data_IF_895138544432
#
_entry.id   IF_895138544432
#
_cell.length_a   1.000
_cell.length_b   1.000
_cell.length_c   1.000
_cell.angle_alpha   90.00
_cell.angle_beta   90.00
_cell.angle_gamma   90.00
#
_symmetry.space_group_name_H-M   'P 1'
#
loop_
_entity.id
_entity.type
_entity.pdbx_description
1 polymer ?
#
# COMPACT_ATOMS: atom_id res chain seq x y z
N UNK A 1 12.12 -23.00 -52.15
CA UNK A 1 12.77 -21.81 -52.29
C UNK A 1 11.93 -21.19 -50.97
N UNK A 2 13.11 -21.35 -49.83
CA UNK A 2 13.81 -20.66 -49.18
C UNK A 2 13.22 -19.77 -48.38
N UNK A 3 13.41 -20.10 -46.96
CA UNK A 3 12.43 -19.58 -45.75
C UNK A 3 14.03 -18.17 -45.38
N UNK A 4 13.46 -17.23 -45.43
CA UNK A 4 14.78 -16.38 -44.60
C UNK A 4 14.50 -15.87 -43.00
N UNK A 5 15.51 -16.74 -42.31
CA UNK A 5 15.52 -16.73 -40.72
C UNK A 5 16.15 -15.02 -40.92
N UNK A 6 15.60 -13.96 -40.06
CA UNK A 6 16.19 -12.89 -39.22
C UNK A 6 16.79 -13.21 -38.39
N UNK A 7 17.81 -12.81 -38.41
CA UNK A 7 18.61 -13.14 -36.62
C UNK A 7 18.95 -11.48 -36.28
N UNK A 8 19.03 -12.04 -34.55
CA UNK A 8 18.52 -10.32 -34.21
C UNK A 8 20.24 -9.58 -34.38
N UNK A 9 20.29 -8.20 -34.03
CA UNK A 9 21.42 -8.03 -34.02
C UNK A 9 21.92 -7.66 -32.63
N UNK A 10 23.30 -7.97 -32.31
CA UNK A 10 23.64 -8.41 -30.90
C UNK A 10 24.45 -6.79 -31.16
N UNK A 11 24.26 -5.88 -29.85
CA UNK A 11 24.94 -4.57 -29.59
C UNK A 11 26.28 -5.18 -28.94
N UNK A 12 27.29 -4.46 -29.33
CA UNK A 12 28.70 -4.84 -28.35
C UNK A 12 28.45 -4.31 -26.67
N UNK A 13 28.88 -5.01 -26.41
CA UNK A 13 29.15 -5.18 -24.64
C UNK A 13 30.13 -3.64 -24.27
N UNK A 14 29.37 -2.98 -23.37
CA UNK A 14 30.62 -2.15 -23.31
C UNK A 14 30.78 -1.99 -21.41
N UNK A 15 32.71 -2.30 -21.96
CA UNK A 15 33.75 -2.37 -20.78
C UNK A 15 33.15 -2.21 -19.46
N UNK A 16 33.53 -2.51 -18.12
CA UNK A 16 33.16 -2.26 -16.70
C UNK A 16 34.59 -0.98 -16.33
N UNK A 17 33.77 -0.57 -15.42
CA UNK A 17 34.19 0.75 -15.38
C UNK A 17 35.26 0.51 -14.14
N UNK A 18 36.83 0.62 -13.85
CA UNK A 18 37.56 0.42 -13.19
C UNK A 18 37.58 1.54 -11.96
N UNK A 19 37.47 0.26 -10.72
CA UNK A 19 37.74 0.91 -9.31
C UNK A 19 38.71 1.81 -9.16
N UNK A 20 38.75 3.19 -8.97
CA UNK A 20 39.74 3.80 -8.46
C UNK A 20 39.63 3.77 -6.75
N UNK A 21 40.49 3.69 -5.89
CA UNK A 21 40.87 3.62 -4.59
C UNK A 21 40.22 5.31 -3.96
N UNK A 22 39.18 5.47 -2.72
CA UNK A 22 39.05 6.84 -2.30
C UNK A 22 40.20 6.24 -0.88
N UNK A 23 41.16 7.15 -1.14
CA UNK A 23 42.20 7.68 0.28
C UNK A 23 41.52 8.65 0.92
N UNK A 24 40.72 8.55 2.27
CA UNK A 24 40.68 9.11 3.14
C UNK A 24 41.92 10.28 3.60
N UNK A 25 42.32 10.91 3.61
CA UNK A 25 43.14 11.93 4.94
C UNK A 25 42.68 12.44 5.85
N UNK A 26 43.46 11.70 6.68
CA UNK A 26 43.53 12.07 8.15
C UNK A 26 43.80 13.08 9.01
N UNK A 27 43.12 14.10 9.11
CA UNK A 27 43.60 15.49 9.77
C UNK A 27 43.28 15.08 11.39
N UNK A 28 43.72 15.19 12.17
CA UNK A 28 44.13 15.25 13.83
C UNK A 28 43.59 16.66 14.32
N UNK A 29 42.73 17.12 14.62
CA UNK A 29 42.75 18.32 15.55
C UNK A 29 42.32 18.27 16.73
N UNK A 30 43.63 18.30 18.32
CA UNK A 30 43.38 18.16 19.40
C UNK A 30 41.98 19.20 20.02
N UNK A 31 41.54 18.61 21.54
CA UNK A 31 40.94 18.95 21.95
C UNK A 31 41.05 20.34 22.69
N UNK A 32 39.93 20.90 22.90
CA UNK A 32 39.93 22.25 24.00
C UNK A 32 38.53 22.34 24.63
N UNK A 33 38.56 21.94 26.25
CA UNK A 33 37.37 21.92 26.76
C UNK A 33 36.93 23.65 27.64
N UNK A 34 35.88 24.16 26.98
CA UNK A 34 36.01 25.46 27.82
C UNK A 34 34.91 25.08 28.50
N UNK A 35 34.50 25.34 30.00
CA UNK A 35 33.85 25.48 30.65
C UNK A 35 32.88 26.83 30.68
N UNK A 36 31.65 26.85 31.01
CA UNK A 36 31.15 28.26 31.55
C UNK A 36 30.22 28.19 32.17
N UNK A 37 30.51 28.99 33.47
CA UNK A 37 30.04 29.09 34.85
C UNK A 37 28.40 29.75 34.70
N UNK A 38 28.24 29.04 36.04
CA UNK A 38 26.78 29.67 36.66
C UNK A 38 26.50 30.99 37.21
N UNK A 39 25.45 31.59 36.56
CA UNK A 39 24.80 32.85 36.70
C UNK A 39 23.34 32.57 37.47
N UNK A 40 23.18 32.66 38.72
CA UNK A 40 21.87 32.80 39.33
C UNK A 40 21.17 34.40 39.17
N UNK A 41 19.84 34.42 39.00
CA UNK A 41 19.43 35.11 39.60
C UNK A 41 17.51 34.63 39.47
N UNK A 42 16.89 34.33 40.63
CA UNK A 42 15.98 34.81 41.40
C UNK A 42 14.20 34.79 40.48
N UNK A 43 13.40 33.86 41.16
CA UNK A 43 12.29 33.96 41.45
C UNK A 43 10.77 34.92 40.65
N UNK A 44 10.16 34.24 40.82
CA UNK A 44 8.58 34.18 40.85
C UNK A 44 7.82 33.45 40.10
N UNK A 45 6.94 32.19 40.85
CA UNK A 45 5.95 32.29 41.05
C UNK A 45 4.97 30.82 40.77
N UNK A 46 4.60 30.32 42.19
CA UNK A 46 4.27 28.82 41.94
C UNK A 46 2.59 29.06 41.84
N UNK A 47 2.24 27.92 40.97
CA UNK A 47 0.94 27.94 40.32
C UNK A 47 1.29 26.21 40.28
N UNK A 48 -0.10 25.57 40.82
CA UNK A 48 -0.02 24.03 41.12
C UNK A 48 -0.51 22.92 40.38
N UNK A 49 -0.10 21.83 40.44
CA UNK A 49 -0.32 20.77 39.58
C UNK A 49 -2.03 20.32 39.70
N UNK A 50 -2.76 20.21 38.58
CA UNK A 50 -3.70 19.28 38.84
C UNK A 50 -3.43 18.14 37.74
N UNK A 51 -4.25 16.95 38.07
CA UNK A 51 -3.89 15.78 37.13
C UNK A 51 -4.14 15.67 35.61
N UNK A 52 -3.42 15.04 35.19
CA UNK A 52 -3.73 13.66 33.49
C UNK A 52 -4.75 13.17 34.04
N UNK A 53 -5.95 13.47 32.96
CA UNK A 53 -6.87 12.66 32.63
C UNK A 53 -7.45 12.09 31.47
N UNK A 54 -7.20 10.92 30.74
CA UNK A 54 -6.78 10.34 30.31
C UNK A 54 -8.28 10.49 29.29
N UNK A 55 -8.35 10.81 28.14
CA UNK A 55 -10.11 10.71 27.38
C UNK A 55 -9.82 9.70 26.69
N UNK A 56 -10.93 8.63 26.81
CA UNK A 56 -10.73 7.53 26.17
C UNK A 56 -12.23 8.11 24.62
N UNK A 57 -11.76 7.59 23.79
CA UNK A 57 -12.99 8.08 22.83
C UNK A 57 -14.42 7.95 22.68
N UNK A 58 -15.23 8.38 22.02
CA UNK A 58 -16.39 8.55 22.67
C UNK A 58 -17.07 7.51 21.13
N UNK A 59 -17.71 6.77 21.56
CA UNK A 59 -18.54 5.86 20.33
C UNK A 59 -20.03 6.89 20.30
N UNK A 60 -20.10 6.67 19.27
CA UNK A 60 -21.26 7.47 18.55
C UNK A 60 -22.52 6.47 18.73
N UNK A 61 -23.68 6.64 19.49
CA UNK A 61 -24.88 5.84 19.73
C UNK A 61 -26.11 5.94 18.61
N UNK A 62 -25.59 5.52 17.69
CA UNK A 62 -27.05 5.08 16.83
C UNK A 62 -28.12 4.46 17.59
N UNK A 63 -28.97 4.26 18.20
CA UNK A 63 -30.09 3.59 18.66
C UNK A 63 -31.40 3.27 17.44
N UNK A 64 -31.47 1.83 18.01
CA UNK A 64 -32.56 1.28 17.03
C UNK A 64 -34.08 1.23 17.76
N UNK A 65 -35.21 1.66 17.20
CA UNK A 65 -36.72 1.55 17.73
C UNK A 65 -37.06 0.25 18.38
N UNK A 66 -37.52 0.14 19.63
CA UNK A 66 -38.05 -0.65 20.03
C UNK A 66 -39.35 -0.91 19.46
N UNK A 67 -39.66 -1.73 18.34
CA UNK A 67 -40.64 -2.72 18.15
C UNK A 67 -40.21 -4.02 17.07
N UNK A 68 -40.07 -4.74 17.31
CA UNK A 68 -40.34 -6.15 16.40
C UNK A 68 -39.50 -7.24 17.55
N UNK A 69 -40.30 -7.87 18.22
CA UNK A 69 -40.11 -9.36 18.86
C UNK A 69 -40.82 -9.99 17.79
N UNK A 70 -39.74 -10.82 17.45
CA UNK A 70 -40.19 -11.84 16.44
C UNK A 70 -39.16 -12.69 16.92
N UNK A 71 -39.45 -14.07 18.20
CA UNK A 71 -38.56 -14.83 18.16
C UNK A 71 -37.94 -15.79 16.61
N UNK A 72 -36.54 -15.54 16.54
CA UNK A 72 -36.33 -16.65 15.95
C UNK A 72 -35.15 -16.97 16.19
N UNK A 73 -35.31 -18.66 16.64
CA UNK A 73 -34.28 -19.45 17.26
C UNK A 73 -32.79 -19.49 16.58
N UNK A 74 -32.17 -18.78 16.69
CA UNK A 74 -30.89 -18.71 16.27
C UNK A 74 -29.91 -19.74 16.85
N UNK A 75 -29.81 -20.97 16.21
CA UNK A 75 -28.51 -22.30 17.02
C UNK A 75 -28.04 -21.59 16.73
N UNK A 76 -27.78 -21.53 18.29
CA UNK A 76 -26.03 -21.28 18.49
C UNK A 76 -24.89 -22.04 17.73
N UNK A 77 -24.62 -21.16 17.08
CA UNK A 77 -22.66 -21.30 16.01
C UNK A 77 -22.22 -20.46 17.15
N UNK A 78 -21.52 -21.45 18.31
CA UNK A 78 -20.62 -21.43 18.94
C UNK A 78 -19.38 -20.82 17.85
N UNK A 79 -18.91 -19.14 18.40
CA UNK A 79 -17.29 -19.08 17.30
C UNK A 79 -16.64 -20.04 18.04
N UNK A 80 -16.33 -20.77 16.54
CA UNK A 80 -15.38 -21.63 17.06
C UNK A 80 -13.99 -21.03 16.65
N UNK A 81 -12.65 -20.54 17.92
CA UNK A 81 -11.14 -19.61 18.25
C UNK A 81 -10.90 -19.98 16.76
N UNK A 82 -10.85 -19.23 15.61
CA UNK A 82 -9.78 -19.05 14.71
C UNK A 82 -7.73 -18.66 15.61
N UNK A 83 -7.28 -19.08 15.21
CA UNK A 83 -6.48 -19.02 15.43
C UNK A 83 -5.51 -17.02 15.55
N UNK A 84 -5.28 -16.24 16.04
CA UNK A 84 -5.45 -14.81 16.30
C UNK A 84 -4.23 -14.54 15.58
N UNK A 85 -3.03 -14.96 16.00
CA UNK A 85 -1.84 -14.71 15.32
C UNK A 85 -0.97 -15.46 14.26
N UNK A 86 0.08 -14.78 13.56
CA UNK A 86 0.68 -14.72 12.71
C UNK A 86 2.25 -15.19 13.10
N UNK A 87 3.12 -16.07 13.22
CA UNK A 87 4.55 -15.88 14.04
C UNK A 87 5.31 -16.77 13.17
N UNK A 88 4.79 -17.46 12.12
CA UNK A 88 5.76 -18.01 11.00
C UNK A 88 5.61 -17.45 9.77
N UNK A 89 6.52 -17.47 9.42
CA UNK A 89 6.81 -16.31 8.08
C UNK A 89 7.20 -17.18 6.97
N UNK A 90 6.56 -17.72 5.49
CA UNK A 90 6.80 -18.29 4.34
C UNK A 90 7.79 -17.45 3.68
N UNK A 91 9.05 -17.98 3.45
CA UNK A 91 9.99 -16.86 3.08
C UNK A 91 10.31 -17.23 1.48
N UNK A 92 10.16 -18.56 1.35
CA UNK A 92 10.71 -19.29 -0.27
C UNK A 92 9.72 -19.75 -0.53
N UNK A 93 9.65 -20.31 -2.13
CA UNK A 93 8.70 -21.41 -2.53
C UNK A 93 9.02 -22.60 -1.44
N UNK A 94 10.02 -23.04 -0.94
CA UNK A 94 9.80 -24.32 -0.50
C UNK A 94 10.42 -24.13 1.11
N UNK A 95 10.04 -22.94 1.73
CA UNK A 95 11.13 -23.02 2.54
C UNK A 95 10.09 -21.89 3.88
N UNK A 96 9.77 -22.24 4.88
CA UNK A 96 9.14 -21.51 6.20
C UNK A 96 10.12 -21.63 7.10
N UNK A 97 9.84 -20.00 7.65
CA UNK A 97 10.78 -19.54 8.97
C UNK A 97 9.95 -19.79 10.52
N UNK A 98 10.11 -20.65 11.52
CA UNK A 98 9.09 -20.49 12.23
C UNK A 98 10.43 -20.58 13.74
N UNK A 99 9.65 -19.95 14.62
CA UNK A 99 10.71 -19.75 15.90
C UNK A 99 9.84 -20.96 17.03
N UNK A 100 10.39 -21.91 16.74
CA UNK A 100 10.04 -22.89 17.39
C UNK A 100 11.51 -24.04 18.28
N UNK A 101 11.05 -23.83 19.81
CA UNK A 101 11.93 -24.65 20.83
C UNK A 101 12.15 -26.25 20.80
N UNK A 102 11.88 -27.20 19.92
CA UNK A 102 11.49 -27.97 20.31
C UNK A 102 12.09 -29.17 18.85
N UNK A 103 13.08 -29.79 19.11
CA UNK A 103 13.79 -30.81 18.36
C UNK A 103 12.82 -32.21 17.59
N UNK A 104 12.19 -32.03 18.59
CA UNK A 104 10.83 -33.87 18.46
C UNK A 104 9.54 -33.37 18.01
N UNK A 105 9.83 -32.64 17.69
CA UNK A 105 8.18 -31.98 17.44
C UNK A 105 8.02 -32.53 16.27
N UNK A 106 6.67 -33.08 15.60
CA UNK A 106 6.01 -33.32 14.33
C UNK A 106 5.71 -31.95 13.60
N UNK A 107 5.35 -31.40 12.40
CA UNK A 107 5.45 -29.95 12.14
C UNK A 107 4.83 -30.65 10.75
N UNK A 108 3.11 -29.67 10.93
CA UNK A 108 2.73 -29.61 9.47
C UNK A 108 2.26 -28.38 9.15
N UNK A 109 2.40 -28.21 7.77
CA UNK A 109 1.41 -27.13 7.29
C UNK A 109 -0.11 -27.73 6.93
N UNK A 110 -1.10 -26.60 6.91
CA UNK A 110 -2.33 -26.44 6.96
C UNK A 110 -3.24 -25.89 5.62
N UNK A 111 -3.96 -26.05 5.61
CA UNK A 111 -4.41 -25.23 4.25
C UNK A 111 -6.01 -25.27 4.08
N UNK A 112 -7.10 -24.64 4.11
CA UNK A 112 -8.63 -24.61 3.95
C UNK A 112 -8.76 -23.33 2.70
N UNK A 113 -9.10 -23.74 1.42
CA UNK A 113 -9.77 -22.98 0.43
C UNK A 113 -11.08 -21.65 1.19
N UNK A 114 -12.04 -22.73 1.35
CA UNK A 114 -13.00 -21.85 2.40
C UNK A 114 -12.96 -21.04 3.57
N UNK A 115 -11.47 -20.88 4.16
CA UNK A 115 -10.92 -20.13 5.17
C UNK A 115 -12.08 -21.12 6.37
N UNK A 116 -12.47 -22.14 6.32
CA UNK A 116 -12.39 -23.08 7.40
C UNK A 116 -12.07 -23.80 8.79
N UNK A 117 -10.50 -23.55 8.63
CA UNK A 117 -9.52 -23.86 9.52
C UNK A 117 -10.10 -23.64 10.90
N UNK A 118 -10.22 -24.46 12.33
CA UNK A 118 -10.45 -24.11 13.46
C UNK A 118 -9.84 -24.98 14.15
N UNK A 119 -9.82 -24.44 15.53
CA UNK A 119 -8.84 -25.58 16.62
C UNK A 119 -10.38 -26.27 17.46
N UNK A 120 -9.77 -27.42 17.78
CA UNK A 120 -10.57 -28.20 18.35
C UNK A 120 -9.52 -29.55 19.69
N UNK A 121 -10.37 -30.35 20.78
CA UNK A 121 -9.69 -30.77 21.11
C UNK A 121 -8.38 -31.53 20.41
N UNK A 122 -8.96 -32.33 19.38
CA UNK A 122 -7.88 -32.99 18.61
C UNK A 122 -6.90 -32.50 17.52
N UNK A 123 -6.57 -31.15 17.75
CA UNK A 123 -6.13 -30.23 16.85
C UNK A 123 -6.59 -29.23 15.47
N UNK A 124 -6.09 -29.13 14.73
CA UNK A 124 -6.63 -28.38 13.93
C UNK A 124 -7.56 -29.58 12.37
N UNK A 125 -9.05 -28.66 12.54
CA UNK A 125 -9.48 -29.40 12.14
C UNK A 125 -10.64 -28.37 11.16
N UNK A 126 -10.93 -28.84 9.72
CA UNK A 126 -11.97 -27.95 8.57
C UNK A 126 -10.51 -27.97 7.35
N UNK A 127 -9.33 -28.57 7.77
CA UNK A 127 -8.64 -28.18 6.25
C UNK A 127 -8.72 -29.18 5.14
N UNK A 128 -8.73 -28.61 4.28
CA UNK A 128 -8.84 -29.36 2.82
C UNK A 128 -7.72 -30.04 2.49
N UNK A 129 -6.38 -29.33 3.23
CA UNK A 129 -5.15 -30.29 2.91
C UNK A 129 -3.97 -30.20 4.08
N UNK A 130 -3.30 -31.11 4.70
CA UNK A 130 -2.30 -31.56 5.63
C UNK A 130 -0.74 -31.80 5.13
N UNK A 131 0.14 -31.01 5.13
CA UNK A 131 1.08 -31.54 4.74
C UNK A 131 2.77 -31.40 5.41
N UNK A 132 3.12 -32.47 5.62
CA UNK A 132 4.41 -32.78 6.40
C UNK A 132 5.28 -31.64 6.49
N UNK A 133 5.93 -31.19 7.39
CA UNK A 133 7.40 -29.93 7.30
C UNK A 133 8.00 -30.71 7.77
N UNK A 134 9.48 -30.87 6.91
CA UNK A 134 10.74 -31.64 7.63
C UNK A 134 12.06 -30.06 8.01
N UNK A 135 12.45 -30.52 8.78
CA UNK A 135 13.61 -29.31 9.48
C UNK A 135 14.34 -29.40 8.77
N UNK A 136 14.64 -28.02 8.04
CA UNK A 136 16.62 -27.97 7.57
C UNK A 136 17.51 -27.68 8.62
N UNK A 137 18.76 -28.69 8.91
CA UNK A 137 19.46 -28.25 9.41
C UNK A 137 20.59 -27.71 8.74
N UNK A 138 20.59 -26.80 7.68
CA UNK A 138 21.09 -25.80 7.20
C UNK A 138 20.66 -24.52 7.98
N UNK A 139 19.59 -24.12 8.11
CA UNK A 139 18.88 -23.34 8.53
C UNK A 139 18.45 -22.18 7.64
N UNK A 140 18.22 -21.05 7.74
CA UNK A 140 17.59 -19.85 7.08
C UNK A 140 19.23 -19.56 6.08
N UNK A 141 19.05 -19.84 4.68
CA UNK A 141 19.65 -19.20 3.79
C UNK A 141 20.26 -17.51 4.20
N UNK A 142 21.18 -17.00 3.38
CA UNK A 142 22.17 -16.19 3.74
C UNK A 142 21.34 -14.82 2.38
N UNK A 143 20.77 -14.73 1.91
CA UNK A 143 19.77 -14.19 0.96
C UNK A 143 18.57 -13.90 1.84
N UNK A 144 18.00 -14.85 2.63
CA UNK A 144 17.29 -14.59 3.41
C UNK A 144 17.08 -13.85 4.74
N UNK A 145 17.84 -14.48 5.56
CA UNK A 145 18.31 -13.41 6.94
C UNK A 145 19.10 -11.69 6.32
N UNK A 146 19.77 -11.77 5.28
CA UNK A 146 20.01 -10.24 4.71
C UNK A 146 18.69 -9.68 4.62
N UNK A 147 17.65 -10.48 3.53
CA UNK A 147 16.49 -9.63 3.44
C UNK A 147 15.44 -9.36 5.10
N UNK A 148 15.83 -10.47 5.60
CA UNK A 148 14.80 -10.59 6.78
C UNK A 148 15.58 -10.74 8.12
N UNK A 149 16.36 -9.68 8.31
CA UNK A 149 17.45 -10.08 9.64
C UNK A 149 16.95 -10.02 10.82
N UNK A 150 15.85 -9.48 10.89
CA UNK A 150 14.81 -9.85 12.34
C UNK A 150 14.63 -11.19 12.49
N UNK A 151 14.24 -12.11 11.85
CA UNK A 151 13.65 -13.52 11.80
C UNK A 151 15.44 -14.20 11.41
N UNK A 152 16.45 -13.75 11.20
CA UNK A 152 17.87 -14.88 11.13
C UNK A 152 17.85 -15.62 11.96
N UNK A 153 17.42 -15.74 13.86
CA UNK A 153 17.37 -17.15 14.60
C UNK A 153 16.74 -18.00 14.17
N UNK A 154 15.31 -18.09 13.32
CA UNK A 154 14.60 -18.75 13.39
C UNK A 154 14.77 -19.85 12.78
N UNK A 155 14.22 -21.24 13.21
CA UNK A 155 14.33 -22.64 12.20
C UNK A 155 13.90 -22.56 10.94
N UNK A 156 14.46 -23.15 10.18
CA UNK A 156 13.70 -23.38 8.80
C UNK A 156 12.88 -24.98 8.60
N UNK A 157 12.21 -24.72 7.84
CA UNK A 157 11.26 -25.84 7.22
C UNK A 157 10.85 -25.86 5.55
N UNK A 158 11.09 -26.94 5.40
CA UNK A 158 10.99 -27.45 3.94
C UNK A 158 9.82 -27.78 3.75
N UNK A 159 9.18 -27.04 2.85
CA UNK A 159 7.49 -27.75 2.22
C UNK A 159 7.92 -28.49 0.96
N UNK A 160 7.48 -29.82 1.01
CA UNK A 160 8.22 -30.73 -0.68
C UNK A 160 7.69 -30.28 -1.79
N UNK A 161 8.84 -30.44 -2.60
CA UNK A 161 8.85 -30.03 -3.95
C UNK A 161 7.68 -30.43 -4.35
N UNK A 162 7.40 -31.57 -4.01
CA UNK A 162 5.38 -32.01 -4.99
C UNK A 162 4.79 -31.09 -4.65
N UNK A 163 4.78 -29.98 -3.93
CA UNK A 163 3.78 -29.27 -3.37
C UNK A 163 3.30 -28.13 -4.28
N UNK A 164 1.78 -27.90 -4.96
CA UNK A 164 1.53 -26.72 -5.71
C UNK A 164 1.31 -25.59 -4.33
N UNK A 165 2.28 -24.72 -4.46
CA UNK A 165 2.53 -24.17 -3.63
C UNK A 165 1.65 -22.37 -4.38
N UNK A 166 1.57 -22.43 -5.22
CA UNK A 166 0.76 -21.19 -5.84
C UNK A 166 -1.05 -21.41 -5.59
N UNK A 167 -1.21 -22.92 -5.71
CA UNK A 167 -2.92 -22.91 -4.47
C UNK A 167 -3.04 -22.82 -3.61
N UNK A 168 -2.23 -22.75 -2.90
CA UNK A 168 -2.22 -22.61 -1.30
C UNK A 168 -2.03 -21.14 -0.80
N UNK A 169 -1.41 -20.71 -1.40
CA UNK A 169 -1.09 -18.72 -0.96
C UNK A 169 -2.83 -18.29 -1.59
N UNK A 170 -3.82 -18.83 -2.07
CA UNK A 170 -4.70 -18.26 -2.05
C UNK A 170 -5.85 -19.01 -0.94
N UNK A 171 -5.48 -19.84 0.18
CA UNK A 171 -6.03 -20.38 1.23
C UNK A 171 -5.86 -19.83 2.28
N UNK A 172 -6.45 -19.90 3.38
CA UNK A 172 -6.44 -19.99 4.66
C UNK A 172 -5.18 -20.85 4.95
N UNK A 173 -4.28 -20.36 5.91
CA UNK A 173 -2.77 -20.94 5.70
C UNK A 173 -2.72 -21.07 7.83
N UNK A 174 -2.17 -21.96 8.04
CA UNK A 174 -1.16 -22.49 9.26
C UNK A 174 -0.93 -23.42 9.44
N UNK A 175 0.28 -23.45 10.81
CA UNK A 175 1.43 -24.26 10.69
C UNK A 175 1.44 -24.81 12.26
N UNK A 176 1.70 -25.64 12.35
CA UNK A 176 1.36 -26.66 13.91
C UNK A 176 2.41 -27.32 14.00
N UNK A 177 2.89 -27.62 15.03
CA UNK A 177 4.08 -28.87 15.79
C UNK A 177 3.15 -29.46 16.80
N UNK A 178 3.39 -30.79 16.85
CA UNK A 178 2.98 -31.50 17.89
C UNK A 178 4.15 -32.69 18.55
N UNK A 179 3.75 -32.63 19.46
CA UNK A 179 4.58 -33.59 20.48
C UNK A 179 4.78 -34.99 20.19
N UNK A 180 5.43 -35.70 20.62
CA UNK A 180 5.66 -37.14 20.46
C UNK A 180 3.99 -38.17 20.33
N UNK A 181 3.62 -38.11 21.48
CA UNK A 181 2.37 -38.38 21.86
C UNK A 181 1.51 -38.11 20.70
N UNK A 182 1.62 -37.19 19.96
CA UNK A 182 0.61 -36.59 18.70
C UNK A 182 -0.68 -35.08 19.69
N UNK A 183 0.34 -34.82 20.81
CA UNK A 183 -0.64 -33.59 21.26
C UNK A 183 0.15 -32.41 20.55
N UNK A 184 -1.22 -31.42 20.31
CA UNK A 184 -0.99 -29.96 19.95
C UNK A 184 0.10 -29.04 20.77
N UNK A 185 1.03 -28.35 20.71
CA UNK A 185 1.99 -27.87 20.77
C UNK A 185 1.57 -26.26 20.60
N UNK A 186 1.59 -25.88 19.70
CA UNK A 186 1.55 -24.34 19.13
C UNK A 186 0.73 -24.60 17.77
N UNK A 187 0.34 -23.46 17.65
CA UNK A 187 -0.44 -23.53 15.96
C UNK A 187 -0.43 -21.97 15.65
N UNK A 188 -0.08 -21.59 14.79
CA UNK A 188 0.04 -20.13 14.23
C UNK A 188 -0.35 -19.70 12.33
N UNK A 189 -0.73 -18.86 12.25
CA UNK A 189 -0.93 -18.24 10.61
C UNK A 189 0.58 -17.98 10.47
N UNK A 190 0.56 -17.93 8.92
CA UNK A 190 2.05 -17.27 8.38
C UNK A 190 1.67 -15.99 7.59
N UNK A 191 2.86 -15.37 7.60
CA UNK A 191 3.19 -13.94 6.94
C UNK A 191 3.76 -14.57 5.69
N UNK A 192 3.45 -14.50 4.36
CA UNK A 192 3.45 -14.63 3.63
C UNK A 192 4.44 -13.83 2.07
N UNK A 193 5.08 -12.22 2.37
CA UNK A 193 5.51 -11.56 1.79
C UNK A 193 6.68 -11.79 1.24
N UNK A 194 7.56 -12.80 1.60
CA UNK A 194 8.86 -13.67 0.97
C UNK A 194 8.57 -14.76 0.05
N UNK A 195 7.71 -15.33 0.45
CA UNK A 195 7.04 -16.38 -0.50
C UNK A 195 6.20 -15.52 -2.12
N UNK A 196 5.71 -14.52 -1.76
CA UNK A 196 5.09 -13.75 -2.81
C UNK A 196 6.00 -12.95 -3.64
N UNK A 197 7.03 -12.54 -3.23
CA UNK A 197 8.06 -12.07 -3.60
C UNK A 197 8.99 -12.93 -4.51
N UNK A 198 9.19 -13.82 -3.81
CA UNK A 198 9.58 -15.00 -4.89
C UNK A 198 9.49 -15.61 -5.90
N UNK A 199 8.24 -16.13 -5.42
CA UNK A 199 7.52 -16.71 -7.09
C UNK A 199 6.81 -15.42 -7.94
N UNK A 200 6.33 -14.09 -7.37
CA UNK A 200 5.00 -13.42 -7.99
C UNK A 200 5.99 -11.71 -8.22
N UNK A 201 7.23 -11.78 -7.36
CA UNK A 201 7.48 -10.60 -7.85
C UNK A 201 7.63 -10.18 -9.43
N UNK A 202 7.14 -8.75 -9.82
CA UNK A 202 6.31 -8.75 -11.25
C UNK A 202 6.55 -7.00 -11.30
N UNK A 203 7.43 -7.04 -12.87
CA UNK A 203 8.43 -6.17 -13.17
C UNK A 203 6.95 -5.55 -14.99
N UNK A 204 6.47 -5.82 -15.06
CA UNK A 204 5.52 -5.77 -16.08
C UNK A 204 4.25 -4.70 -15.97
N UNK A 205 3.95 -4.40 -16.77
CA UNK A 205 2.91 -3.33 -16.79
C UNK A 205 1.44 -3.43 -15.41
N UNK A 206 1.46 -2.44 -14.84
CA UNK A 206 0.55 -2.68 -13.78
C UNK A 206 -0.69 -1.24 -14.10
N UNK A 207 -2.33 -1.33 -14.05
CA UNK A 207 -3.16 -0.58 -13.90
C UNK A 207 -3.79 -0.47 -15.48
N UNK A 208 -4.07 0.54 -15.77
CA UNK A 208 -4.37 0.64 -17.19
C UNK A 208 -3.93 1.11 -17.81
N UNK A 209 -3.48 0.50 -19.19
CA UNK A 209 -2.66 0.98 -20.18
C UNK A 209 -3.12 0.89 -21.82
N UNK A 210 -2.97 1.82 -22.41
CA UNK A 210 -3.78 2.33 -23.51
C UNK A 210 -2.92 2.35 -25.25
N UNK A 211 -3.25 1.41 -25.93
CA UNK A 211 -2.94 1.23 -27.32
C UNK A 211 -4.17 1.81 -28.23
N UNK A 212 -3.77 1.93 -28.97
CA UNK A 212 -4.54 2.64 -30.26
C UNK A 212 -6.31 2.09 -30.27
N UNK A 213 -6.68 0.61 -29.89
CA UNK A 213 -7.68 0.19 -30.76
C UNK A 213 -8.28 -0.72 -29.31
N UNK A 214 -7.66 -0.89 -28.20
CA UNK A 214 -7.46 -1.76 -26.95
C UNK A 214 -7.09 -0.69 -25.38
N UNK A 215 -7.53 -1.32 -24.36
CA UNK A 215 -7.23 -0.86 -23.05
C UNK A 215 -7.03 -2.29 -22.48
N UNK A 216 -5.72 -2.61 -21.68
CA UNK A 216 -5.80 -3.74 -20.56
C UNK A 216 -5.51 -2.95 -19.19
N UNK A 217 -6.18 -3.77 -18.75
CA UNK A 217 -6.45 -3.81 -17.17
C UNK A 217 -5.17 -5.08 -16.25
N UNK A 218 -4.24 -4.65 -15.38
CA UNK A 218 -3.68 -5.47 -14.86
C UNK A 218 -3.37 -5.23 -13.46
N UNK A 219 -3.82 -6.01 -12.82
CA UNK A 219 -3.70 -5.35 -11.32
C UNK A 219 -2.82 -6.84 -10.52
N UNK A 220 -1.82 -7.05 -9.81
CA UNK A 220 -1.13 -7.92 -8.75
C UNK A 220 -2.03 -8.46 -7.59
N UNK A 221 -2.37 -9.30 -7.46
CA UNK A 221 -2.96 -9.87 -6.71
C UNK A 221 -2.62 -11.37 -6.19
N UNK A 222 -1.84 -11.95 -6.21
CA UNK A 222 -1.30 -13.38 -6.20
C UNK A 222 -2.09 -13.96 -5.06
N UNK A 223 -3.03 -13.88 -4.17
CA UNK A 223 -2.94 -14.43 -3.37
C UNK A 223 -4.72 -14.68 -3.43
N UNK A 224 -5.57 -13.67 -4.44
CA UNK A 224 -6.78 -13.70 -4.72
C UNK A 224 -7.28 -14.77 -5.88
N UNK A 225 -8.40 -15.22 -5.24
CA UNK A 225 -9.26 -16.86 -5.86
C UNK A 225 -10.05 -16.04 -7.25
N UNK A 226 -10.28 -14.73 -7.22
CA UNK A 226 -11.45 -14.44 -8.71
C UNK A 226 -10.69 -12.81 -8.21
N UNK A 227 -10.93 -12.22 -9.75
CA UNK A 227 -10.96 -11.19 -9.48
C UNK A 227 -11.92 -10.77 -11.31
N UNK A 228 -12.94 -9.89 -10.85
CA UNK A 228 -13.58 -9.18 -11.67
C UNK A 228 -13.48 -7.48 -11.98
N UNK A 229 -13.43 -7.31 -13.26
CA UNK A 229 -13.56 -5.51 -13.35
C UNK A 229 -15.40 -5.21 -13.15
N UNK A 230 -15.74 -4.53 -12.48
CA UNK A 230 -16.98 -3.93 -12.29
C UNK A 230 -16.98 -2.47 -12.93
N UNK A 231 -17.63 -2.21 -14.25
CA UNK A 231 -17.62 -1.04 -15.05
C UNK A 231 -19.12 -0.44 -14.48
N UNK A 232 -18.44 1.43 -14.55
CA UNK A 232 -19.62 2.33 -14.40
C UNK A 232 -19.59 3.58 -15.30
N UNK A 233 -20.93 3.72 -15.87
CA UNK A 233 -21.06 4.59 -17.02
C UNK A 233 -20.77 6.22 -16.43
N UNK A 234 -21.07 6.40 -14.67
CA UNK A 234 -20.97 7.51 -14.19
C UNK A 234 -20.03 7.16 -12.63
N UNK A 235 -20.07 8.36 -12.15
CA UNK A 235 -19.28 8.43 -11.12
C UNK A 235 -20.17 7.57 -10.06
N UNK A 236 -21.28 8.13 -10.10
CA UNK A 236 -22.61 7.27 -8.74
C UNK A 236 -23.18 6.38 -9.88
N UNK A 237 -24.06 5.97 -9.28
CA UNK A 237 -24.87 4.74 -10.16
C UNK A 237 -24.81 3.42 -9.72
N UNK A 238 -25.38 2.29 -11.02
CA UNK A 238 -24.88 0.63 -10.28
C UNK A 238 -23.76 0.21 -11.27
N UNK A 239 -23.28 -0.67 -11.20
CA UNK A 239 -22.68 -1.17 -12.04
C UNK A 239 -23.21 -1.28 -13.48
N UNK A 240 -22.67 -1.80 -14.52
CA UNK A 240 -23.22 -1.97 -16.25
C UNK A 240 -22.69 -3.14 -16.83
N UNK A 241 -21.24 -3.54 -16.39
CA UNK A 241 -20.86 -4.83 -16.78
C UNK A 241 -19.71 -5.50 -15.78
N UNK A 242 -20.03 -6.24 -15.77
CA UNK A 242 -18.77 -7.40 -14.97
C UNK A 242 -17.97 -7.98 -15.77
N UNK A 243 -16.78 -7.53 -16.26
CA UNK A 243 -15.60 -8.65 -16.51
C UNK A 243 -14.85 -9.13 -16.13
N UNK A 244 -15.05 -10.74 -15.85
CA UNK A 244 -13.88 -11.26 -15.77
C UNK A 244 -12.72 -11.70 -15.95
N UNK A 245 -11.64 -11.53 -14.94
CA UNK A 245 -10.15 -11.56 -15.21
C UNK A 245 -9.35 -12.93 -15.61
N UNK A 246 -8.67 -12.84 -16.00
CA UNK A 246 -7.53 -14.05 -16.29
C UNK A 246 -6.17 -13.97 -15.47
N UNK A 247 -5.73 -14.86 -14.53
CA UNK A 247 -4.58 -14.87 -14.01
C UNK A 247 -3.50 -15.29 -14.72
N UNK A 248 -1.86 -14.93 -14.98
CA UNK A 248 -1.06 -15.27 -15.06
C UNK A 248 0.00 -15.12 -14.00
N UNK A 249 0.85 -15.93 -13.27
CA UNK A 249 1.77 -15.97 -12.47
C UNK A 249 1.75 -14.46 -11.09
N UNK A 250 0.47 -14.48 -10.99
CA UNK A 250 -0.10 -13.45 -9.49
C UNK A 250 -1.00 -12.72 -10.13
N UNK A 251 -0.94 -11.84 -11.54
CA UNK A 251 -1.00 -10.96 -11.86
C UNK A 251 -2.67 -11.16 -12.78
N UNK A 252 -3.45 -10.51 -12.28
CA UNK A 252 -5.20 -10.71 -13.06
C UNK A 252 -4.95 -9.47 -14.44
N UNK A 253 -5.47 -10.03 -15.26
CA UNK A 253 -5.40 -9.15 -16.73
C UNK A 253 -6.75 -9.38 -17.52
N UNK A 254 -7.10 -8.33 -18.03
CA UNK A 254 -8.48 -8.31 -19.29
C UNK A 254 -7.64 -7.42 -19.87
N UNK A 255 -8.47 -7.53 -21.02
CA UNK A 255 -8.24 -6.41 -22.61
C UNK A 255 -9.79 -6.46 -23.18
N UNK A 256 -9.76 -4.94 -23.13
CA UNK A 256 -10.99 -4.42 -23.76
C UNK A 256 -11.37 -3.05 -24.71
N UNK A 257 -12.15 -2.99 -25.89
CA UNK A 257 -11.90 -2.15 -26.70
C UNK A 257 -11.71 -0.55 -26.06
N UNK A 258 -11.11 -0.03 -27.19
CA UNK A 258 -10.73 1.67 -26.83
C UNK A 258 -11.94 3.08 -26.32
N UNK A 259 -13.19 2.01 -26.20
CA UNK A 259 -14.03 2.80 -25.59
C UNK A 259 -14.51 2.56 -24.44
N UNK A 260 -13.83 1.63 -23.52
CA UNK A 260 -13.77 1.83 -21.91
C UNK A 260 -13.25 3.11 -21.25
N UNK A 261 -12.44 3.69 -22.44
CA UNK A 261 -12.12 4.85 -22.32
C UNK A 261 -12.99 5.90 -21.64
N UNK A 262 -12.51 6.58 -20.31
CA UNK A 262 -14.33 7.76 -19.51
C UNK A 262 -14.83 6.94 -18.57
N UNK A 263 -15.30 5.52 -19.21
CA UNK A 263 -15.96 4.85 -17.90
C UNK A 263 -15.24 4.87 -16.41
N UNK A 264 -15.84 4.63 -15.49
CA UNK A 264 -15.61 4.54 -13.92
C UNK A 264 -15.21 3.29 -13.72
N UNK A 265 -14.27 2.23 -12.87
CA UNK A 265 -14.32 1.01 -12.79
C UNK A 265 -13.99 0.54 -10.99
N UNK A 266 -14.18 -0.73 -10.69
CA UNK A 266 -13.64 -1.20 -9.79
C UNK A 266 -13.51 -2.57 -10.11
N UNK A 267 -12.39 -3.25 -8.82
CA UNK A 267 -12.03 -4.39 -8.61
C UNK A 267 -12.82 -4.65 -7.79
N UNK A 268 -13.90 -6.38 -8.00
CA UNK A 268 -14.48 -7.06 -7.32
C UNK A 268 -13.13 -7.80 -7.12
N UNK A 269 -13.03 -8.29 -5.68
CA UNK A 269 -11.80 -9.10 -5.35
C UNK A 269 -12.18 -10.49 -4.54
N UNK A 270 -12.40 -11.80 -4.49
CA UNK A 270 -12.54 -12.71 -4.37
C UNK A 270 -10.79 -12.95 -3.23
N UNK A 271 -10.65 -12.99 -2.06
CA UNK A 271 -9.68 -13.40 -1.04
C UNK A 271 -9.61 -13.62 0.60
N UNK A 272 -8.39 -14.49 0.70
CA UNK A 272 -8.80 -14.90 2.11
C UNK A 272 -8.20 -13.63 2.96
N UNK A 273 -8.80 -13.17 3.79
CA UNK A 273 -8.65 -11.80 4.87
C UNK A 273 -8.22 -11.93 6.07
N UNK A 274 -6.73 -12.29 7.21
CA UNK A 274 -6.18 -12.43 7.53
C UNK A 274 -6.62 -11.86 8.38
N UNK A 275 -7.14 -10.68 8.77
CA UNK A 275 -7.91 -9.78 9.79
C UNK A 275 -9.15 -10.60 10.09
N UNK A 276 -10.34 -11.05 9.43
CA UNK A 276 -11.04 -10.88 9.70
C UNK A 276 -11.50 -12.62 9.06
N UNK A 277 -10.86 -13.09 9.21
CA UNK A 277 -10.21 -14.40 9.18
C UNK A 277 -11.23 -16.01 8.25
N UNK A 278 -11.39 -14.75 7.16
CA UNK A 278 -12.73 -15.17 6.08
C UNK A 278 -12.12 -15.08 4.86
N UNK A 279 -13.13 -16.21 3.59
CA UNK A 279 -12.87 -15.20 2.79
C UNK A 279 -13.95 -13.96 2.22
N UNK A 280 -13.25 -13.11 1.86
CA UNK A 280 -14.05 -11.68 2.07
C UNK A 280 -14.58 -11.54 0.51
N UNK A 281 -15.18 -10.85 -0.16
CA UNK A 281 -15.20 -10.21 -1.97
C UNK A 281 -15.14 -8.60 -1.78
N UNK A 282 -13.76 -8.26 -1.94
CA UNK A 282 -14.10 -6.72 -1.50
C UNK A 282 -13.87 -6.02 -2.75
N UNK A 283 -14.76 -4.93 -2.61
CA UNK A 283 -14.58 -3.65 -3.72
C UNK A 283 -13.55 -2.61 -3.83
N UNK A 284 -12.55 -2.53 -4.29
CA UNK A 284 -11.26 -2.13 -4.25
C UNK A 284 -10.68 -0.88 -5.53
N UNK A 285 -10.18 0.25 -5.69
CA UNK A 285 -9.49 0.98 -6.63
C UNK A 285 -8.24 0.32 -6.91
N UNK A 286 -8.47 0.61 -8.30
CA UNK A 286 -7.00 0.99 -9.00
C UNK A 286 -5.98 1.03 -8.37
N UNK A 287 -5.01 0.79 -7.21
CA UNK A 287 -3.75 1.06 -6.78
C UNK A 287 -2.83 1.95 -7.36
N UNK A 288 -2.82 1.71 -9.21
CA UNK A 288 -2.10 2.86 -10.44
C UNK A 288 -3.36 3.27 -10.50
N UNK A 289 -4.20 3.54 -9.97
CA UNK A 289 -5.78 4.81 -10.51
C UNK A 289 -4.31 5.90 -11.34
N UNK A 290 -5.22 6.80 -12.09
CA UNK A 290 -5.18 8.37 -12.67
C UNK A 290 -6.02 8.99 -12.30
N UNK A 291 -7.55 8.59 -12.37
CA UNK A 291 -8.23 9.27 -12.59
C UNK A 291 -9.09 8.54 -11.16
N UNK A 292 -9.37 9.79 -10.19
CA UNK A 292 -11.01 9.37 -9.12
C UNK A 292 -12.39 9.93 -9.52
N UNK A 293 -13.29 9.22 -8.84
CA UNK A 293 -14.60 10.12 -8.52
C UNK A 293 -13.95 10.47 -7.04
N UNK A 294 -15.04 11.65 -6.92
CA UNK A 294 -14.93 11.86 -5.19
C UNK A 294 -14.98 11.13 -4.47
N UNK A 295 -13.87 11.55 -3.61
CA UNK A 295 -13.57 10.51 -2.32
C UNK A 295 -12.83 9.20 -2.46
N UNK A 296 -12.45 9.23 -4.05
CA UNK A 296 -11.87 7.90 -4.77
C UNK A 296 -12.48 6.80 -4.28
N UNK A 297 -14.09 7.06 -4.75
CA UNK A 297 -14.98 6.11 -4.59
C UNK A 297 -14.66 5.14 -5.79
N UNK A 298 -14.37 5.27 -7.10
CA UNK A 298 -14.58 4.74 -8.03
C UNK A 298 -12.95 4.98 -8.98
N UNK A 299 -12.28 4.00 -9.47
CA UNK A 299 -11.75 4.69 -10.45
C UNK A 299 -11.82 4.91 -11.90
N UNK A 300 -10.96 6.15 -12.33
CA UNK A 300 -11.81 6.62 -14.12
C UNK A 300 -10.55 6.05 -14.35
N UNK A 301 -11.02 5.46 -16.00
CA UNK A 301 -10.17 5.16 -17.14
C UNK A 301 -9.65 5.87 -17.89
N UNK A 302 -8.73 6.68 -17.52
CA UNK A 302 -8.47 7.65 -18.13
C UNK A 302 -7.23 7.96 -18.88
N UNK A 303 -6.54 8.30 -19.97
CA UNK A 303 -5.54 8.19 -20.90
C UNK A 303 -4.63 9.30 -20.37
N UNK A 304 -3.70 9.45 -19.08
CA UNK A 304 -3.31 10.44 -18.97
C UNK A 304 -2.71 11.22 -20.53
N UNK A 305 -2.14 10.85 -21.22
CA UNK A 305 -1.31 11.10 -22.11
C UNK A 305 -2.49 12.13 -23.19
N UNK A 306 -3.49 12.05 -23.02
CA UNK A 306 -4.42 12.66 -24.19
C UNK A 306 -4.49 14.22 -23.97
N UNK A 307 -4.23 14.54 -25.39
CA UNK A 307 -4.26 16.02 -25.54
C UNK A 307 -5.07 16.83 -24.38
N UNK A 308 -6.57 16.25 -24.24
CA UNK A 308 -7.73 17.17 -23.47
C UNK A 308 -7.37 17.73 -22.26
N UNK A 309 -6.47 16.67 -21.56
CA UNK A 309 -5.83 16.46 -20.06
C UNK A 309 -4.45 18.06 -20.24
N UNK A 310 -4.14 18.20 -20.94
CA UNK A 310 -2.58 18.77 -21.57
C UNK A 310 -3.35 21.01 -21.21
N UNK A 311 -2.72 21.71 -20.38
CA UNK A 311 -3.00 23.18 -20.63
C UNK A 311 -2.06 23.46 -21.93
N UNK A 312 -2.15 24.89 -22.27
CA UNK A 312 -1.50 25.12 -23.95
C UNK A 312 -0.09 25.22 -23.25
N UNK A 313 0.73 25.16 -23.63
CA UNK A 313 2.22 25.16 -23.55
C UNK A 313 2.77 23.86 -22.77
N UNK A 314 2.01 22.90 -22.53
CA UNK A 314 2.25 21.68 -21.10
C UNK A 314 3.52 21.07 -21.85
N UNK A 315 3.41 20.60 -22.98
CA UNK A 315 4.75 19.65 -23.97
C UNK A 315 5.99 20.80 -23.76
N UNK A 316 5.91 21.77 -24.23
CA UNK A 316 6.89 22.85 -24.28
C UNK A 316 7.41 22.91 -22.69
N UNK A 317 6.87 22.82 -21.88
CA UNK A 317 7.31 23.53 -20.30
C UNK A 317 8.52 22.92 -20.03
N UNK A 318 9.07 21.73 -20.03
CA UNK A 318 10.91 21.81 -20.19
C UNK A 318 11.74 22.76 -20.41
N UNK A 319 11.27 23.58 -21.81
CA UNK A 319 11.91 24.60 -22.38
C UNK A 319 11.99 25.85 -21.50
N UNK A 320 11.06 26.37 -20.98
CA UNK A 320 10.32 27.03 -19.99
C UNK A 320 10.41 26.98 -18.21
N UNK A 321 10.92 26.38 -17.91
CA UNK A 321 11.28 25.62 -16.48
C UNK A 321 12.68 26.59 -15.99
N UNK A 322 12.49 27.47 -14.57
CA UNK A 322 14.02 27.97 -14.74
C UNK A 322 14.85 27.54 -14.43
N UNK A 323 16.09 28.30 -14.39
CA UNK A 323 17.17 27.61 -14.39
C UNK A 323 17.79 27.26 -13.07
N UNK A 324 18.34 26.31 -12.78
CA UNK A 324 18.68 25.87 -12.13
C UNK A 324 20.18 25.19 -12.27
N UNK A 325 21.25 26.34 -11.70
CA UNK A 325 22.62 25.95 -11.96
C UNK A 325 23.44 24.86 -10.84
N UNK A 326 23.17 24.83 -9.73
CA UNK A 326 23.23 23.92 -8.80
C UNK A 326 22.38 23.45 -7.92
N UNK A 327 22.19 22.27 -6.62
CA UNK A 327 21.60 22.13 -6.57
C UNK A 327 21.75 23.01 -5.18
N UNK A 328 23.07 23.32 -4.62
CA UNK A 328 23.52 24.47 -3.58
C UNK A 328 22.23 25.68 -4.09
N UNK A 329 21.79 25.91 -4.41
CA UNK A 329 21.31 27.04 -5.20
C UNK A 329 20.06 27.03 -4.79
N UNK A 330 19.32 26.09 -4.18
CA UNK A 330 18.06 26.04 -3.92
C UNK A 330 17.51 26.33 -2.51
N UNK A 331 16.18 27.14 -2.83
CA UNK A 331 16.11 27.83 -1.72
C UNK A 331 14.41 27.46 -1.81
N UNK A 332 13.74 26.78 -0.09
CA UNK A 332 12.68 26.38 -0.59
C UNK A 332 11.25 27.13 0.14
N UNK A 333 10.16 27.15 -0.01
CA UNK A 333 9.27 27.97 0.24
C UNK A 333 8.19 26.18 0.74
N UNK A 334 7.88 26.10 1.65
CA UNK A 334 6.47 25.04 2.01
C UNK A 334 5.17 25.83 2.15
N UNK A 335 4.18 25.50 1.58
CA UNK A 335 3.01 25.84 1.46
C UNK A 335 1.87 25.16 1.02
N UNK A 336 0.77 24.91 1.85
CA UNK A 336 0.00 24.48 1.60
C UNK A 336 -1.55 24.79 0.79
N UNK A 337 -1.77 24.10 -0.56
CA UNK A 337 -2.68 24.65 -1.12
C UNK A 337 -4.20 25.68 -0.59
N UNK A 338 -4.59 25.09 0.69
CA UNK A 338 -5.65 25.49 1.08
C UNK A 338 -5.22 27.12 1.63
N UNK A 339 -4.38 27.20 2.32
CA UNK A 339 -3.36 27.97 3.28
C UNK A 339 -3.22 29.29 2.39
N UNK A 340 -2.90 28.68 0.85
CA UNK A 340 -2.42 30.00 -0.46
C UNK A 340 -3.51 30.65 -0.54
N UNK A 341 -4.54 30.60 -0.55
CA UNK A 341 -5.56 31.32 -0.77
C UNK A 341 -7.11 31.15 -0.26
N UNK A 342 -7.24 30.49 0.74
CA UNK A 342 -8.80 30.56 1.57
C UNK A 342 -8.80 31.98 2.11
N UNK A 343 -7.96 32.94 2.55
CA UNK A 343 -8.58 34.12 3.12
C UNK A 343 -8.19 35.23 1.99
N UNK A 344 -7.74 34.58 0.66
CA UNK A 344 -7.12 36.13 -0.60
C UNK A 344 -8.53 36.13 -0.66
N UNK A 345 -8.94 37.29 -0.33
CA UNK A 345 -10.40 37.93 -1.14
C UNK A 345 -10.09 38.51 -2.52
N UNK A 346 -8.53 38.62 -3.21
CA UNK A 346 -8.38 38.87 -4.20
C UNK A 346 -8.26 37.69 -5.50
N UNK A 347 -8.73 37.02 -4.90
CA UNK A 347 -9.23 35.17 -5.67
C UNK A 347 -10.74 35.05 -6.12
N UNK A 348 -10.82 34.62 -7.05
CA UNK A 348 -11.90 34.23 -7.01
C UNK A 348 -12.83 33.15 -6.12
N UNK A 349 -13.80 33.25 -5.56
CA UNK A 349 -14.52 32.53 -4.93
C UNK A 349 -14.30 31.10 -5.03
N UNK A 350 -14.79 30.93 -6.20
CA UNK A 350 -14.56 29.44 -6.66
C UNK A 350 -12.97 28.62 -6.40
N UNK A 351 -12.12 29.43 -6.92
CA UNK A 351 -10.14 29.04 -6.99
C UNK A 351 -10.24 28.86 -5.75
N UNK A 352 -10.83 29.58 -4.96
CA UNK A 352 -10.10 29.45 -3.50
C UNK A 352 -9.53 28.41 -2.89
N UNK A 353 -8.75 27.84 -2.27
CA UNK A 353 -7.85 26.30 -1.47
C UNK A 353 -8.08 25.43 -2.11
N UNK A 354 -7.18 25.96 -3.59
CA UNK A 354 -7.63 24.67 -4.38
C UNK A 354 -6.41 25.12 -5.64
N UNK A 355 -5.99 24.16 -6.65
CA UNK A 355 -4.82 24.42 -7.65
C UNK A 355 -5.41 25.58 -8.72
N UNK A 356 -6.66 26.15 -9.13
CA UNK A 356 -6.96 26.73 -9.56
C UNK A 356 -6.33 28.24 -9.25
N UNK A 357 -6.42 28.57 -7.76
CA UNK A 357 -6.05 29.84 -7.34
C UNK A 357 -4.65 30.17 -7.88
N UNK A 358 -3.55 29.57 -8.18
CA UNK A 358 -2.14 29.66 -8.74
C UNK A 358 -2.23 30.17 -9.95
N UNK A 359 -3.22 29.53 -10.49
CA UNK A 359 -3.40 30.94 -12.27
C UNK A 359 -4.26 32.17 -11.90
N UNK A 360 -4.48 32.41 -10.90
CA UNK A 360 -5.05 34.43 -10.53
C UNK A 360 -3.83 35.70 -10.77
N UNK A 361 -3.53 35.72 -11.72
CA UNK A 361 -2.25 36.29 -11.82
C UNK A 361 -2.06 37.74 -11.11
N UNK A 362 -2.98 38.23 -10.86
CA UNK A 362 -3.61 39.90 -9.97
C UNK A 362 -3.73 39.63 -8.62
N UNK A 363 -3.79 38.19 -8.01
CA UNK A 363 -4.06 37.96 -6.61
C UNK A 363 -3.00 38.27 -6.09
N UNK A 364 -3.25 38.95 -4.71
CA UNK A 364 -2.32 38.97 -3.74
C UNK A 364 -1.37 38.04 -3.64
N UNK A 365 -1.87 36.61 -3.17
CA UNK A 365 -0.99 35.30 -2.99
C UNK A 365 0.10 34.89 -4.13
N UNK A 366 -0.35 35.09 -5.13
CA UNK A 366 0.60 35.12 -6.17
C UNK A 366 1.40 36.27 -6.86
N UNK A 367 1.03 37.25 -6.48
CA UNK A 367 1.96 38.45 -6.59
C UNK A 367 2.99 38.31 -5.10
N UNK A 368 2.91 38.26 -4.04
CA UNK A 368 3.90 37.59 -2.99
C UNK A 368 4.70 36.50 -3.91
N UNK A 369 4.32 35.66 -4.58
CA UNK A 369 5.45 34.13 -4.75
C UNK A 369 5.83 34.80 -5.62
N UNK A 370 5.63 35.75 -6.41
CA UNK A 370 6.84 36.52 -7.24
C UNK A 370 7.20 37.16 -7.11
N UNK A 371 6.78 38.07 -6.29
CA UNK A 371 8.09 38.98 -5.01
C UNK A 371 8.93 37.99 -4.64
N UNK A 372 8.75 36.86 -4.07
CA UNK A 372 9.78 35.85 -3.67
C UNK A 372 10.85 35.30 -4.28
N UNK A 373 10.02 34.74 -5.46
CA UNK A 373 10.95 34.57 -6.60
C UNK A 373 11.94 35.39 -7.24
N UNK A 374 11.01 36.60 -7.42
CA UNK A 374 12.71 37.75 -7.60
C UNK A 374 13.47 38.01 -6.70
N UNK A 375 13.50 38.00 -5.56
CA UNK A 375 14.42 37.93 -4.09
C UNK A 375 14.85 36.88 -4.67
N UNK A 376 14.76 35.27 -5.24
CA UNK A 376 15.40 34.19 -5.51
C UNK A 376 15.47 33.21 -4.42
N UNK A 377 13.65 32.85 -4.31
CA UNK A 377 13.15 32.00 -4.21
C UNK A 377 12.94 31.05 -5.45
N UNK A 378 13.71 29.59 -5.27
CA UNK A 378 13.18 29.07 -6.56
C UNK A 378 12.65 27.30 -6.29
N UNK A 379 12.03 27.12 -5.05
CA UNK A 379 11.36 26.13 -5.07
C UNK A 379 9.73 26.60 -4.00
N UNK A 380 8.77 25.70 -4.69
CA UNK A 380 8.03 26.04 -3.67
C UNK A 380 7.76 24.33 -3.27
N UNK A 381 7.50 24.17 -1.95
CA UNK A 381 7.33 22.33 -1.82
C UNK A 381 5.82 22.79 -0.90
N UNK A 382 4.58 22.10 -1.70
CA UNK A 382 3.59 21.90 -1.42
C UNK A 382 3.47 20.47 -0.61
N UNK A 383 2.67 21.07 0.34
CA UNK A 383 2.13 19.43 1.25
C UNK A 383 1.41 19.01 0.34
N UNK A 384 0.19 17.76 1.04
CA UNK A 384 0.12 16.56 0.41
C UNK A 384 -1.05 17.31 -0.35
N UNK A 385 -0.80 16.80 -2.02
CA UNK A 385 -1.74 16.71 -2.87
C UNK A 385 -2.06 15.77 -3.99
N UNK A 386 -1.70 14.57 -3.51
CA UNK A 386 -2.17 13.44 -4.16
C UNK A 386 -3.58 13.14 -3.50
N UNK A 387 -4.47 11.41 -3.55
CA UNK A 387 -5.42 11.79 -3.20
C UNK A 387 -5.13 11.17 -1.50
N UNK A 388 -6.02 11.98 -0.52
CA UNK A 388 -5.82 11.87 1.11
C UNK A 388 -7.46 11.31 1.48
N UNK A 389 -7.24 10.33 3.01
CA UNK A 389 -8.46 11.09 3.73
C UNK A 389 -8.72 11.98 4.42
N UNK A 390 -9.91 12.41 4.91
CA UNK A 390 -9.74 13.35 5.94
C UNK A 390 -10.55 15.00 5.19
N UNK A 391 -10.99 14.53 4.03
CA UNK A 391 -11.54 16.29 3.43
C UNK A 391 -12.53 15.83 2.57
N UNK A 392 -13.87 15.73 2.88
CA UNK A 392 -15.11 15.37 1.56
C UNK A 392 -14.49 15.90 0.05
N UNK A 393 -14.59 15.19 -0.90
CA UNK A 393 -14.31 16.02 -2.16
C UNK A 393 -15.33 16.89 -2.73
N UNK A 394 -16.52 16.78 -2.31
CA UNK A 394 -17.90 16.59 -2.25
C UNK A 394 -18.24 18.31 -1.33
N UNK A 395 -17.41 19.93 -2.30
CA UNK A 395 -18.17 20.83 -1.11
C UNK A 395 -19.12 21.44 -0.88
N UNK A 396 -20.69 20.87 -1.41
CA UNK A 396 -21.56 20.83 -0.68
C UNK A 396 -22.00 20.69 0.67
N UNK A 397 -20.99 19.53 1.52
CA UNK A 397 -20.76 19.04 2.55
C UNK A 397 -19.92 19.53 3.37
N UNK A 398 -19.06 20.55 3.11
CA UNK A 398 -18.10 21.44 3.54
C UNK A 398 -18.89 22.64 4.46
N UNK A 399 -18.00 22.67 5.82
CA UNK A 399 -18.69 23.31 7.15
C UNK A 399 -18.06 24.40 6.87
N UNK A 400 -18.59 25.76 7.38
CA UNK A 400 -17.38 26.79 7.56
C UNK A 400 -17.64 26.88 9.27
N UNK A 401 -16.62 27.51 9.70
CA UNK A 401 -16.26 28.13 11.13
C UNK A 401 -17.40 28.87 11.26
N UNK A 402 -18.27 29.19 12.17
CA UNK A 402 -19.17 30.17 12.69
C UNK A 402 -18.09 30.86 13.24
N UNK A 403 -17.81 32.45 11.77
CA UNK A 403 -17.14 33.19 12.52
C UNK A 403 -18.22 34.70 12.81
N UNK A 404 -18.69 34.12 13.75
CA UNK A 404 -19.21 35.18 14.67
C UNK A 404 -18.53 35.35 15.82
N UNK A 405 -17.73 36.53 15.24
CA UNK A 405 -17.56 37.37 16.23
C UNK A 405 -18.04 38.77 16.81
#
# INVERSE_FOLDING_TARGET
MSISTISPLLLPNSKPRQNLPLTSPLLSSSSQSLSLRSLNSSSFGSLSRLPSQIRQPVASLCSPDPNCMAEMKTSDVSHRAWVSHARAYWVEKFLIAWDINDNQASLYLYSSINANLFLSDQGIEGYDSKIALERDECGLPVTITQKFPRISTYQAFKVPSSTKVEDLLKCQLAVASFDIDGTLKTCTGLQLPGVLDDMFAYSGPLGANFSNDTISLNLWAPTAQEVNVCFYESPTGDTVEHVKMEEINGVWSTVGPRDWEGRYYTYEITVFHPSTSRLEKCQANDPYARGLSSDGKRTLLVDIKSEKLKPNGWDELANGKPHLGSFADISIYELHIRDFSASDSTVDPDFRGGYRAFTCKDSAGLRHLRKLSEAGLTHVHLLPSYQFGGVDDNRSNWKHPDLQC
#
